data_IF_355112504537
#
_entry.id   IF_355112504537
#
_cell.length_a   1.000
_cell.length_b   1.000
_cell.length_c   1.000
_cell.angle_alpha   90.00
_cell.angle_beta   90.00
_cell.angle_gamma   90.00
#
_symmetry.space_group_name_H-M   'P 1'
#
loop_
_entity.id
_entity.type
_entity.pdbx_description
1 polymer ?
#
# COMPACT_ATOMS: atom_id res chain seq x y z
N UNK A 1 -5.69 11.01 -8.54
CA UNK A 1 -4.37 11.76 -8.20
C UNK A 1 -3.15 10.68 -8.65
N UNK A 2 -2.19 11.42 -8.73
CA UNK A 2 -0.44 10.75 -8.93
C UNK A 2 0.32 10.32 -7.98
N UNK A 3 1.04 9.98 -7.02
CA UNK A 3 1.72 9.52 -5.73
C UNK A 3 3.14 9.09 -6.45
N UNK A 4 4.22 9.52 -6.35
CA UNK A 4 5.67 9.03 -7.12
C UNK A 4 6.61 8.89 -5.99
N UNK A 5 7.35 7.93 -5.95
CA UNK A 5 8.11 7.56 -5.17
C UNK A 5 9.60 7.09 -5.50
N UNK A 6 10.48 6.37 -4.87
CA UNK A 6 11.97 6.25 -5.58
C UNK A 6 13.10 5.47 -4.54
N UNK A 7 13.33 4.69 -4.48
CA UNK A 7 14.40 3.80 -3.81
C UNK A 7 12.83 3.01 -2.35
N UNK A 8 14.07 2.98 -1.30
CA UNK A 8 13.27 1.64 0.09
C UNK A 8 12.54 2.51 0.43
N UNK A 9 11.69 3.27 0.16
CA UNK A 9 10.26 3.84 0.68
C UNK A 9 9.02 3.42 -0.06
N UNK A 10 7.81 3.39 0.82
CA UNK A 10 6.99 3.62 1.09
C UNK A 10 6.00 4.47 0.28
N UNK A 11 5.22 3.93 -0.80
CA UNK A 11 3.95 5.15 -1.33
C UNK A 11 3.14 5.76 -0.49
N UNK A 12 2.30 4.92 0.25
CA UNK A 12 1.59 5.45 0.87
C UNK A 12 1.21 4.75 2.42
N UNK A 13 1.74 5.35 3.30
CA UNK A 13 1.45 4.70 5.16
C UNK A 13 0.17 5.20 5.25
N UNK A 14 -0.20 4.49 5.66
CA UNK A 14 -1.90 4.39 6.92
C UNK A 14 -1.41 4.25 8.11
N UNK A 15 -1.15 5.07 8.99
CA UNK A 15 -1.16 4.27 10.96
C UNK A 15 -2.22 5.08 11.46
N UNK A 16 -2.70 3.72 12.04
CA UNK A 16 -4.14 4.22 13.01
C UNK A 16 -5.19 4.62 12.17
N UNK A 17 -5.38 4.12 10.81
CA UNK A 17 -6.64 4.67 9.96
C UNK A 17 -7.70 3.75 10.15
N UNK A 18 -8.99 4.79 10.47
CA UNK A 18 -10.28 4.17 10.41
C UNK A 18 -11.24 4.75 9.79
N UNK A 19 -12.24 3.92 9.18
CA UNK A 19 -13.20 4.29 8.70
C UNK A 19 -13.59 5.39 7.18
N UNK A 20 -12.07 4.92 6.49
CA UNK A 20 -11.36 6.11 5.43
C UNK A 20 -11.98 5.32 3.93
N UNK A 21 -11.90 5.97 3.18
CA UNK A 21 -12.14 5.98 1.81
C UNK A 21 -11.21 6.38 0.84
N UNK A 22 -10.53 5.79 -0.27
CA UNK A 22 -9.52 5.94 -0.96
C UNK A 22 -9.66 5.61 -2.49
N UNK A 23 -9.85 6.70 -3.37
CA UNK A 23 -10.18 6.50 -4.46
C UNK A 23 -9.55 7.28 -5.43
N UNK A 24 -9.43 6.90 -6.85
CA UNK A 24 -8.69 7.01 -7.85
C UNK A 24 -7.01 7.82 -7.76
N UNK A 25 -6.40 6.54 -7.02
CA UNK A 25 -5.12 7.21 -7.01
C UNK A 25 -4.40 5.74 -7.17
N UNK A 26 -3.26 6.85 -8.65
CA UNK A 26 -2.02 5.84 -8.43
C UNK A 26 -0.72 6.12 -7.85
N UNK A 27 -0.20 5.47 -7.99
CA UNK A 27 0.94 4.92 -6.42
C UNK A 27 2.10 4.35 -7.41
N UNK A 28 2.97 5.01 -7.37
CA UNK A 28 4.42 4.64 -8.19
C UNK A 28 5.76 4.30 -7.94
N UNK A 29 6.31 3.36 -7.89
CA UNK A 29 8.07 3.65 -7.61
C UNK A 29 8.83 2.92 -8.76
N UNK A 30 10.30 3.28 -8.23
CA UNK A 30 11.25 2.83 -9.49
C UNK A 30 11.93 1.60 -9.62
N UNK A 31 11.14 0.47 -8.39
CA UNK A 31 11.44 -0.77 -8.59
C UNK A 31 11.11 -1.72 -10.01
N UNK A 32 11.88 -2.30 -10.65
CA UNK A 32 11.49 -3.09 -11.57
C UNK A 32 11.90 -4.30 -11.78
N UNK A 33 11.12 -5.63 -12.36
CA UNK A 33 11.57 -7.15 -12.13
C UNK A 33 12.76 -7.23 -12.57
N UNK A 34 13.34 -8.30 -11.71
CA UNK A 34 14.44 -8.77 -11.62
C UNK A 34 15.40 -8.05 -11.18
N UNK A 35 15.04 -6.94 -10.28
CA UNK A 35 16.00 -6.32 -9.24
C UNK A 35 15.81 -6.96 -7.95
N UNK A 36 16.65 -6.67 -7.25
CA UNK A 36 16.34 -7.13 -5.37
C UNK A 36 14.96 -6.06 -5.03
N UNK A 37 14.30 -7.20 -4.24
CA UNK A 37 13.63 -6.64 -3.21
C UNK A 37 14.07 -5.88 -1.97
N UNK A 38 13.69 -4.80 -1.41
CA UNK A 38 13.41 -3.96 -0.83
C UNK A 38 12.13 -3.98 0.08
N UNK A 39 12.83 -4.18 1.77
CA UNK A 39 11.86 -4.35 2.64
C UNK A 39 10.79 -3.43 2.83
N UNK A 40 11.35 -2.23 2.83
CA UNK A 40 10.18 -0.93 3.23
C UNK A 40 10.37 -0.45 1.62
N UNK A 41 9.98 -0.85 0.54
CA UNK A 41 9.54 -0.51 -0.96
C UNK A 41 8.30 -0.75 -0.84
N UNK A 42 7.72 -0.41 -0.70
CA UNK A 42 5.60 -0.94 -0.42
C UNK A 42 4.58 0.36 -0.85
N UNK A 43 4.04 -0.34 -2.31
CA UNK A 43 3.25 0.63 -2.23
C UNK A 43 1.69 0.79 -1.23
N UNK A 44 1.19 0.30 -1.01
CA UNK A 44 0.81 0.45 0.57
C UNK A 44 1.07 -0.38 1.83
N UNK A 45 1.11 0.61 2.74
CA UNK A 45 1.54 0.15 4.27
C UNK A 45 0.81 0.15 4.94
N UNK A 46 -0.04 -0.63 5.85
CA UNK A 46 -1.17 -0.52 6.95
C UNK A 46 -0.32 -0.80 8.01
N UNK A 47 -0.25 -0.11 8.95
CA UNK A 47 0.21 0.11 10.20
C UNK A 47 -0.64 0.19 11.63
N UNK A 48 -0.72 -0.52 12.15
CA UNK A 48 -1.41 -0.26 13.71
C UNK A 48 -0.73 -0.27 14.76
N UNK A 49 -0.32 0.99 15.52
CA UNK A 49 0.44 0.88 16.41
C UNK A 49 -0.37 0.53 18.44
N UNK A 50 -1.59 0.23 18.05
CA UNK A 50 -2.03 -0.01 19.53
C UNK A 50 -3.63 -0.98 18.90
N UNK A 51 -3.65 -1.42 20.05
CA UNK A 51 -4.86 -2.62 19.57
C UNK A 51 -6.20 -1.81 19.99
N UNK A 52 -6.18 -0.61 20.56
CA UNK A 52 -7.46 0.07 20.78
C UNK A 52 -7.91 0.91 19.70
N UNK A 53 -6.78 1.74 18.71
CA UNK A 53 -6.78 2.31 17.60
C UNK A 53 -6.31 1.49 16.61
N UNK A 54 -7.04 0.64 15.77
CA UNK A 54 -6.23 0.06 14.79
C UNK A 54 -6.63 0.44 13.16
N UNK A 55 -5.82 -0.22 12.58
CA UNK A 55 -6.44 0.36 11.05
C UNK A 55 -7.18 -0.37 10.57
N UNK A 56 -8.56 -0.17 10.27
CA UNK A 56 -9.57 -0.97 9.77
C UNK A 56 -10.72 -0.10 9.44
N UNK A 57 -11.34 -0.97 8.63
CA UNK A 57 -12.49 -0.47 7.47
C UNK A 57 -12.14 0.62 7.04
N UNK A 58 -11.42 0.41 6.05
CA UNK A 58 -11.09 1.29 4.85
C UNK A 58 -11.04 0.58 3.43
N UNK A 59 -11.70 1.30 3.08
CA UNK A 59 -12.49 1.30 1.48
C UNK A 59 -10.88 1.28 0.36
N UNK A 60 -10.44 1.04 -0.92
CA UNK A 60 -9.46 0.94 -1.19
C UNK A 60 -10.12 0.80 -2.87
N UNK A 61 -10.51 1.52 -3.48
CA UNK A 61 -11.47 2.00 -4.45
C UNK A 61 -10.56 2.53 -6.12
N UNK A 62 -10.50 1.62 -7.16
CA UNK A 62 -9.62 2.54 -7.85
C UNK A 62 -8.73 2.50 -8.21
N UNK A 63 -7.33 1.94 -7.18
CA UNK A 63 -5.69 1.88 -7.02
C UNK A 63 -5.58 1.30 -7.88
N UNK A 64 -4.57 2.15 -8.36
CA UNK A 64 -3.14 1.02 -9.12
C UNK A 64 -1.81 1.74 -8.19
N UNK A 65 -1.34 0.34 -8.57
CA UNK A 65 0.48 0.14 -7.92
C UNK A 65 1.35 -0.13 -8.85
N UNK A 66 1.95 0.46 -9.00
CA UNK A 66 3.26 -0.39 -10.30
C UNK A 66 4.35 0.21 -9.68
N UNK A 67 5.41 -0.88 -10.18
CA UNK A 67 6.47 -0.48 -9.65
C UNK A 67 7.53 -0.38 -8.50
N UNK A 68 6.63 -1.03 -7.37
CA UNK A 68 7.36 -1.77 -5.68
C UNK A 68 7.58 -3.04 -5.66
N UNK A 69 8.88 -3.10 -4.65
CA UNK A 69 9.30 -4.36 -4.07
C UNK A 69 7.71 -5.26 -3.52
N UNK A 70 6.89 -4.82 -3.09
CA UNK A 70 5.55 -4.77 -2.34
C UNK A 70 4.62 -4.18 -3.12
N UNK A 71 3.28 -4.84 -3.03
CA UNK A 71 2.22 -4.35 -3.78
C UNK A 71 1.39 -3.27 -2.86
N UNK A 72 1.24 -4.44 -1.46
CA UNK A 72 0.04 -3.78 0.05
C UNK A 72 1.15 -4.41 0.98
N UNK A 73 1.53 -3.64 2.50
CA UNK A 73 1.85 -4.97 3.34
C UNK A 73 0.59 -4.19 4.74
N UNK A 74 0.65 -5.41 5.60
CA UNK A 74 0.32 -5.22 6.84
C UNK A 74 0.70 -5.31 7.70
N UNK A 75 1.23 -4.34 8.66
CA UNK A 75 2.07 -5.54 10.35
C UNK A 75 0.66 -4.67 11.54
N UNK A 76 0.91 -5.78 12.39
CA UNK A 76 -0.13 -6.05 13.10
C UNK A 76 -1.71 -6.11 13.33
N UNK A 77 -2.00 -5.92 13.92
CA UNK A 77 -4.05 -5.83 14.32
C UNK A 77 -4.85 -5.04 13.27
N UNK A 78 -4.37 -5.54 11.77
CA UNK A 78 -4.72 -5.29 10.71
C UNK A 78 -6.51 -6.06 10.39
N UNK A 79 -7.63 -5.02 10.35
CA UNK A 79 -8.83 -5.86 9.93
C UNK A 79 -9.30 -4.58 8.81
N UNK A 80 -10.55 -5.83 8.05
CA UNK A 80 -11.61 -5.49 7.33
C UNK A 80 -11.42 -4.24 6.00
N UNK A 81 -10.11 -4.12 5.64
CA UNK A 81 -9.95 -2.91 4.57
C UNK A 81 -10.14 -4.64 3.36
N UNK A 82 -10.78 -3.30 2.67
CA UNK A 82 -10.92 -3.82 1.27
C UNK A 82 -10.59 -3.32 0.15
N UNK A 83 -9.98 -4.34 -0.93
CA UNK A 83 -9.40 -3.11 -2.42
C UNK A 83 -10.69 -3.94 -3.36
N UNK A 84 -10.81 -2.45 -4.46
CA UNK A 84 -11.88 -3.00 -5.30
C UNK A 84 -11.39 -2.58 -6.37
N UNK A 85 -11.56 -3.32 -7.80
CA UNK A 85 -11.45 -2.54 -9.40
C UNK A 85 -9.81 -2.02 -9.06
N UNK A 86 -9.02 -3.01 -7.98
CA UNK A 86 -7.67 -1.85 -8.19
C UNK A 86 -6.83 -2.97 -9.01
N UNK A 87 -5.91 -2.25 -9.44
CA UNK A 87 -4.98 -2.88 -10.31
C UNK A 87 -3.16 -2.72 -9.66
N UNK A 88 -2.52 -4.23 -9.63
CA UNK A 88 -1.29 -4.56 -9.26
C UNK A 88 -0.72 -5.12 -9.93
N UNK A 89 0.74 -4.09 -10.40
CA UNK A 89 0.93 -4.75 -11.55
C UNK A 89 2.92 -4.43 -11.46
N UNK A 90 3.79 -5.21 -12.06
CA UNK A 90 5.15 -4.75 -11.72
C UNK A 90 5.43 -4.38 -9.94
N UNK A 91 5.38 -5.52 -9.60
CA UNK A 91 5.67 -6.25 -8.47
C UNK A 91 6.05 -7.57 -7.96
N UNK A 92 7.20 -6.91 -7.06
CA UNK A 92 7.98 -8.24 -6.29
C UNK A 92 6.87 -8.97 -5.96
N UNK A 93 6.27 -8.46 -4.84
CA UNK A 93 5.12 -9.40 -4.34
C UNK A 93 3.83 -8.81 -4.61
N UNK A 94 2.68 -9.43 -5.00
CA UNK A 94 1.85 -8.30 -5.47
C UNK A 94 0.62 -8.68 -3.62
#
# INVERSE_FOLDING_TARGET
MTLETAGNNAGLVLQNCINSKFEDIKITSDWSTGTSILADQIGIKLISLSTVVTNTNNSFNKIYISGFSYGAFSNYDIMNNNFSNSVFEDLGYG
#
